data_IF_736062192447
#
_entry.id   IF_736062192447
#
_cell.length_a   1.000
_cell.length_b   1.000
_cell.length_c   1.000
_cell.angle_alpha   90.00
_cell.angle_beta   90.00
_cell.angle_gamma   90.00
#
_symmetry.space_group_name_H-M   'P 1'
#
loop_
_entity.id
_entity.type
_entity.pdbx_description
1 polymer ?
#
# COMPACT_ATOMS: atom_id res chain seq x y z
N UNK A 1 10.10 -17.81 -11.26
CA UNK A 1 7.97 -18.11 -10.95
C UNK A 1 7.65 -19.39 -11.11
N UNK A 2 7.43 -20.16 -10.16
CA UNK A 2 6.39 -21.54 -9.94
C UNK A 2 5.83 -21.28 -11.24
N UNK A 3 5.56 -22.36 -11.97
CA UNK A 3 4.55 -22.66 -13.14
C UNK A 3 3.70 -22.20 -12.56
N UNK A 4 2.45 -21.62 -12.79
CA UNK A 4 0.98 -21.23 -12.67
C UNK A 4 0.51 -21.83 -13.61
N UNK A 5 0.46 -23.05 -13.71
CA UNK A 5 -0.29 -24.15 -14.37
C UNK A 5 -1.44 -23.65 -15.79
N UNK A 6 -1.91 -23.96 -16.82
CA UNK A 6 -2.54 -23.12 -17.67
C UNK A 6 -3.90 -23.78 -16.65
N UNK A 7 -4.38 -23.95 -15.62
CA UNK A 7 -5.24 -24.17 -15.23
C UNK A 7 -6.15 -22.81 -15.04
N UNK A 8 -7.30 -22.91 -15.30
CA UNK A 8 -8.66 -21.83 -15.32
C UNK A 8 -9.24 -21.72 -13.71
N UNK A 9 -8.81 -20.74 -12.67
CA UNK A 9 -9.64 -20.41 -11.76
C UNK A 9 -10.96 -19.63 -11.64
N UNK A 10 -11.72 -19.59 -10.81
CA UNK A 10 -12.70 -18.67 -10.50
C UNK A 10 -12.47 -17.22 -9.96
N UNK A 11 -11.53 -17.70 -8.74
CA UNK A 11 -10.81 -16.63 -8.17
C UNK A 11 -9.37 -16.57 -8.23
N UNK A 12 -8.74 -15.27 -8.19
CA UNK A 12 -7.41 -15.02 -7.52
C UNK A 12 -7.59 -14.30 -6.51
N UNK A 13 -6.97 -14.48 -5.43
CA UNK A 13 -6.29 -13.61 -4.56
C UNK A 13 -5.18 -13.13 -4.31
N UNK A 14 -4.76 -12.10 -4.40
CA UNK A 14 -3.76 -11.00 -4.63
C UNK A 14 -3.35 -10.33 -3.16
N UNK A 15 -3.09 -10.60 -2.22
CA UNK A 15 -2.76 -9.97 -0.90
C UNK A 15 -1.63 -9.62 -0.73
N UNK A 16 -0.73 -8.14 -1.20
CA UNK A 16 0.23 -7.98 -0.47
C UNK A 16 1.64 -8.25 -1.44
N UNK A 17 1.68 -8.90 -3.04
CA UNK A 17 2.73 -9.56 -3.49
C UNK A 17 2.84 -9.04 -4.91
N UNK A 18 2.15 -8.35 -5.49
CA UNK A 18 2.55 -7.46 -6.87
C UNK A 18 3.37 -6.55 -6.96
N UNK A 19 3.44 -5.89 -5.60
CA UNK A 19 4.23 -4.50 -5.29
C UNK A 19 6.01 -5.28 -5.48
N UNK A 20 6.00 -6.39 -4.95
CA UNK A 20 7.44 -7.07 -5.12
C UNK A 20 7.62 -7.80 -6.55
N UNK A 21 6.56 -7.64 -7.54
CA UNK A 21 6.77 -8.22 -8.39
C UNK A 21 7.76 -7.42 -9.60
N UNK A 22 8.75 -7.66 -10.12
CA UNK A 22 9.68 -7.19 -10.43
C UNK A 22 9.71 -7.34 -11.87
N UNK A 23 8.78 -8.37 -12.46
CA UNK A 23 8.38 -8.27 -13.75
C UNK A 23 6.91 -7.94 -13.41
N UNK A 24 6.56 -6.68 -13.10
CA UNK A 24 4.56 -6.80 -12.65
C UNK A 24 3.60 -6.55 -13.87
N UNK A 25 3.99 -6.56 -14.75
CA UNK A 25 3.05 -6.65 -16.08
C UNK A 25 3.07 -7.63 -16.37
N UNK A 26 4.24 -8.72 -17.01
CA UNK A 26 3.78 -10.36 -16.94
C UNK A 26 2.95 -10.98 -15.67
N UNK A 27 3.46 -10.26 -14.39
CA UNK A 27 3.04 -11.02 -13.62
C UNK A 27 1.66 -10.86 -13.26
N UNK A 28 0.81 -9.21 -13.82
CA UNK A 28 -0.77 -9.51 -13.98
C UNK A 28 -1.34 -9.65 -14.91
N UNK A 29 -0.53 -9.74 -16.15
CA UNK A 29 -1.04 -10.27 -17.26
C UNK A 29 -1.37 -12.18 -16.94
N UNK A 30 -0.67 -12.36 -17.19
CA UNK A 30 -0.86 -14.00 -16.37
C UNK A 30 -1.88 -14.22 -15.54
N UNK A 31 -2.06 -13.40 -14.46
CA UNK A 31 -3.28 -13.22 -13.58
C UNK A 31 -4.35 -13.53 -14.16
N UNK A 32 -4.26 -12.56 -15.31
CA UNK A 32 -5.58 -12.37 -16.34
C UNK A 32 -5.81 -13.53 -16.91
N UNK A 33 -4.79 -14.03 -17.74
CA UNK A 33 -5.07 -15.66 -18.56
C UNK A 33 -5.13 -16.52 -18.10
N UNK A 34 -5.01 -16.93 -16.55
CA UNK A 34 -5.69 -17.84 -15.71
C UNK A 34 -6.53 -17.98 -15.05
N UNK A 35 -7.36 -17.00 -15.49
CA UNK A 35 -9.28 -17.02 -14.55
C UNK A 35 -9.94 -17.41 -15.86
N UNK A 36 -11.33 -17.81 -15.63
CA UNK A 36 -11.45 -18.35 -16.66
C UNK A 36 -12.79 -17.19 -17.32
N UNK A 37 -13.54 -17.12 -18.04
CA UNK A 37 -14.50 -16.03 -18.41
C UNK A 37 -15.50 -15.91 -16.96
N UNK A 38 -15.90 -14.46 -16.90
CA UNK A 38 -16.63 -14.55 -15.47
C UNK A 38 -15.28 -14.45 -13.90
N UNK A 39 -14.26 -15.36 -14.19
CA UNK A 39 -13.57 -15.27 -12.68
C UNK A 39 -13.03 -13.77 -12.37
N UNK A 40 -13.19 -13.90 -11.28
CA UNK A 40 -12.48 -12.40 -10.22
C UNK A 40 -11.31 -12.69 -10.23
N UNK A 41 -10.04 -11.63 -10.10
CA UNK A 41 -9.18 -10.86 -9.09
C UNK A 41 -9.81 -10.47 -7.51
N UNK A 42 -9.51 -10.48 -6.59
CA UNK A 42 -9.43 -9.67 -5.53
C UNK A 42 -7.91 -9.71 -4.88
N UNK A 43 -7.69 -8.14 -4.99
CA UNK A 43 -6.40 -7.33 -4.39
C UNK A 43 -6.43 -6.56 -3.34
N UNK A 44 -5.92 -6.88 -2.92
CA UNK A 44 -5.46 -6.24 -1.51
C UNK A 44 -3.60 -5.64 -1.93
N UNK A 45 -3.12 -4.14 -2.08
CA UNK A 45 -1.87 -3.98 -1.98
C UNK A 45 -1.47 -2.89 -2.19
N UNK A 46 -0.25 -2.63 -1.53
CA UNK A 46 0.78 -1.44 -1.26
C UNK A 46 0.85 -0.79 -3.08
N UNK A 47 0.13 0.64 -3.12
CA UNK A 47 0.18 1.53 -4.06
C UNK A 47 0.98 3.01 -3.71
N UNK A 48 1.90 2.77 -2.99
CA UNK A 48 2.39 4.02 -2.53
C UNK A 48 3.57 4.12 -3.47
N UNK A 49 4.56 5.55 -3.40
CA UNK A 49 5.37 5.45 -4.13
C UNK A 49 6.74 4.08 -4.05
N UNK A 50 7.35 3.77 -4.80
CA UNK A 50 8.01 2.61 -5.23
C UNK A 50 9.60 2.88 -4.16
N UNK A 51 9.65 1.89 -3.81
CA UNK A 51 10.91 1.25 -2.19
C UNK A 51 10.77 2.87 -0.92
N UNK A 52 9.21 3.25 -1.39
CA UNK A 52 9.01 4.00 -0.20
C UNK A 52 9.68 5.51 0.27
N UNK A 53 9.41 5.81 -1.39
CA UNK A 53 10.57 7.22 -1.71
C UNK A 53 9.30 7.66 -1.18
N UNK A 54 9.48 8.52 -0.51
CA UNK A 54 8.00 10.13 -0.56
C UNK A 54 9.25 11.09 -0.77
N UNK A 55 8.12 12.06 -1.37
CA UNK A 55 8.60 13.13 -1.88
C UNK A 55 8.83 14.21 -0.51
N UNK A 56 9.81 15.05 -0.77
CA UNK A 56 10.21 15.93 0.37
C UNK A 56 8.66 16.77 1.24
N UNK A 57 7.66 17.00 -0.14
CA UNK A 57 6.42 17.80 1.12
C UNK A 57 5.45 16.93 1.33
N UNK A 58 5.81 15.45 1.42
CA UNK A 58 5.37 14.47 1.79
C UNK A 58 5.32 14.13 2.97
N UNK A 59 7.12 14.20 3.15
CA UNK A 59 8.04 14.20 4.32
C UNK A 59 7.86 14.90 5.15
N UNK A 60 7.59 16.31 4.96
CA UNK A 60 7.58 17.52 5.47
C UNK A 60 6.01 17.49 6.00
N UNK A 61 4.66 17.22 5.36
CA UNK A 61 3.48 16.46 5.94
C UNK A 61 3.33 16.02 6.90
N UNK A 62 4.27 14.69 7.39
CA UNK A 62 4.26 13.17 8.17
C UNK A 62 4.99 14.03 9.14
N UNK A 63 6.20 15.10 8.88
CA UNK A 63 7.02 15.47 9.97
C UNK A 63 5.92 16.33 11.12
N UNK A 64 5.27 17.72 10.29
CA UNK A 64 4.51 18.53 11.05
C UNK A 64 3.15 17.89 11.54
N UNK A 65 2.33 16.72 11.29
CA UNK A 65 1.99 15.62 12.06
C UNK A 65 2.20 15.34 13.34
N UNK A 66 3.80 14.49 12.80
CA UNK A 66 4.18 14.04 13.61
C UNK A 66 4.65 15.07 15.42
N UNK A 67 5.01 16.17 14.81
CA UNK A 67 5.42 16.87 15.73
C UNK A 67 4.25 17.67 16.33
N UNK A 68 2.72 17.17 16.40
CA UNK A 68 1.81 17.24 17.32
C UNK A 68 1.73 16.38 18.43
N UNK A 69 2.64 15.12 18.17
CA UNK A 69 2.41 14.40 18.88
C UNK A 69 2.82 14.33 20.03
N UNK A 70 3.21 14.08 21.22
CA UNK A 70 3.74 14.06 22.44
C UNK A 70 4.88 12.64 21.80
N UNK A 71 5.93 13.08 22.70
CA UNK A 71 7.23 12.58 22.95
C UNK A 71 7.00 10.76 22.81
N UNK A 72 6.65 10.40 23.17
CA UNK A 72 5.82 9.15 23.70
C UNK A 72 5.45 8.32 22.30
N UNK A 73 4.56 8.76 21.75
CA UNK A 73 4.05 8.92 20.25
C UNK A 73 4.57 8.79 18.83
N UNK A 74 5.79 10.05 19.25
CA UNK A 74 6.63 10.12 17.84
C UNK A 74 7.55 9.07 17.22
N UNK A 75 7.45 8.75 16.10
CA UNK A 75 8.18 7.65 15.33
C UNK A 75 9.67 7.76 15.63
N UNK A 76 10.54 6.94 15.85
CA UNK A 76 11.70 6.96 16.10
C UNK A 76 12.49 6.23 14.79
N UNK A 77 11.98 6.19 13.90
CA UNK A 77 12.49 5.31 12.54
C UNK A 77 12.67 6.65 11.80
N UNK A 78 13.44 6.54 10.42
CA UNK A 78 12.94 7.47 9.71
C UNK A 78 11.94 7.41 8.66
N UNK A 79 11.37 7.91 8.69
CA UNK A 79 9.86 8.29 7.94
C UNK A 79 10.25 7.87 6.39
N UNK A 80 10.91 8.10 5.86
CA UNK A 80 11.37 7.61 4.09
C UNK A 80 13.07 6.43 4.31
N UNK A 81 12.52 5.25 4.30
CA UNK A 81 14.06 4.63 4.52
C UNK A 81 15.35 5.16 3.33
N UNK A 82 16.70 4.57 3.50
CA UNK A 82 17.21 5.07 2.70
C UNK A 82 17.06 3.84 1.95
N UNK A 83 17.60 4.12 0.78
CA UNK A 83 17.85 3.34 -0.54
C UNK A 83 18.77 1.92 -0.44
N UNK A 84 19.98 2.26 0.44
CA UNK A 84 20.17 1.16 0.94
C UNK A 84 19.61 -0.36 1.57
N UNK A 85 18.83 0.39 2.13
CA UNK A 85 18.44 -0.72 2.82
C UNK A 85 17.25 -2.03 2.01
N UNK A 86 17.47 -1.64 0.73
CA UNK A 86 16.80 -1.92 -0.29
C UNK A 86 17.81 -3.26 -1.14
N UNK A 87 19.18 -2.97 -0.97
CA UNK A 87 19.77 -4.05 -0.82
C UNK A 87 19.54 -5.67 -0.03
N UNK A 88 18.61 -4.99 0.58
CA UNK A 88 18.65 -6.40 2.01
C UNK A 88 17.67 -7.23 1.06
N UNK A 89 16.60 -6.79 0.80
CA UNK A 89 15.19 -6.68 0.36
C UNK A 89 14.97 -6.22 -1.22
N UNK A 90 15.54 -6.60 -2.14
CA UNK A 90 15.47 -5.09 -3.41
C UNK A 90 14.26 -5.60 -3.92
N UNK A 91 13.35 -6.13 -3.77
CA UNK A 91 12.06 -6.52 -4.03
C UNK A 91 10.78 -5.50 -3.43
N UNK A 92 11.10 -5.08 -2.39
CA UNK A 92 10.25 -4.24 -1.58
C UNK A 92 9.83 -2.71 -2.00
N UNK A 93 8.76 -3.53 -2.43
CA UNK A 93 7.56 -2.10 -3.13
C UNK A 93 8.63 -1.56 -4.32
N UNK A 94 9.11 -2.83 -4.72
CA UNK A 94 10.33 -2.15 -6.25
C UNK A 94 9.42 -1.23 -7.33
N UNK A 95 7.78 -1.75 -7.85
CA UNK A 95 7.39 -1.21 -8.50
C UNK A 95 5.84 -1.75 -7.82
N UNK A 96 5.57 -0.69 -6.61
CA UNK A 96 4.47 0.02 -6.24
C UNK A 96 3.28 0.68 -6.99
N UNK A 97 3.91 1.84 -7.44
CA UNK A 97 3.87 2.76 -8.31
C UNK A 97 3.18 2.40 -9.56
N UNK A 98 3.41 1.07 -9.98
CA UNK A 98 2.73 0.05 -11.23
C UNK A 98 1.61 -0.70 -10.80
N UNK A 99 1.48 -0.87 -9.71
CA UNK A 99 0.23 -2.16 -9.38
C UNK A 99 -0.70 -1.66 -9.74
N UNK A 100 -1.14 -0.47 -9.36
CA UNK A 100 -2.81 0.12 -10.41
C UNK A 100 -2.69 0.01 -11.73
N UNK A 101 -1.86 1.07 -12.35
CA UNK A 101 -1.68 1.50 -13.88
C UNK A 101 -1.75 -0.53 -14.28
N UNK A 102 -1.27 -1.38 -14.12
CA UNK A 102 -1.26 -2.56 -14.37
C UNK A 102 -2.56 -3.41 -14.61
N UNK A 103 -3.14 -3.45 -12.91
CA UNK A 103 -4.10 -3.85 -12.80
C UNK A 103 -5.30 -3.11 -13.43
N UNK A 104 -5.68 -1.83 -14.05
CA UNK A 104 -6.40 -0.99 -14.71
C UNK A 104 -5.62 -1.69 -16.37
N UNK A 105 -4.52 -1.89 -16.32
CA UNK A 105 -4.74 -2.47 -18.08
C UNK A 105 -5.38 -3.82 -18.31
N UNK A 106 -4.94 -4.82 -17.87
CA UNK A 106 -5.56 -5.65 -17.42
C UNK A 106 -7.04 -6.47 -17.04
N UNK A 107 -7.24 -5.44 -16.20
CA UNK A 107 -8.88 -6.22 -15.55
C UNK A 107 -9.82 -5.02 -15.98
N UNK A 108 -11.27 -5.11 -15.96
CA UNK A 108 -12.00 -3.99 -15.13
C UNK A 108 -12.27 -3.92 -14.15
N UNK A 109 -12.17 -2.82 -13.38
CA UNK A 109 -12.19 -2.75 -11.89
C UNK A 109 -13.75 -2.53 -11.66
N UNK A 110 -14.48 -3.50 -10.95
CA UNK A 110 -15.88 -3.83 -10.44
C UNK A 110 -16.49 -3.00 -8.91
N UNK A 111 -15.01 -2.89 -8.57
CA UNK A 111 -14.68 -2.40 -7.22
C UNK A 111 -13.36 -2.05 -6.40
N UNK A 112 -13.40 -0.78 -6.20
CA UNK A 112 -12.40 -0.67 -5.79
C UNK A 112 -12.56 0.44 -4.45
N UNK A 113 -11.78 0.57 -3.23
CA UNK A 113 -11.53 1.36 -1.78
C UNK A 113 -10.11 1.70 -1.61
N UNK A 114 -10.22 2.44 -1.56
CA UNK A 114 -8.76 3.60 -1.37
C UNK A 114 -8.50 3.53 0.60
N UNK A 115 -7.53 2.96 0.76
CA UNK A 115 -7.31 2.68 2.12
C UNK A 115 -6.37 3.88 3.35
N UNK A 116 -6.10 4.54 2.37
CA UNK A 116 -5.00 5.76 2.70
C UNK A 116 -3.82 5.10 3.00
N UNK A 117 -3.25 5.85 4.50
CA UNK A 117 -2.02 5.20 4.75
C UNK A 117 -0.77 5.89 4.50
N UNK A 118 -1.25 7.40 3.79
CA UNK A 118 -0.04 8.43 3.27
C UNK A 118 0.43 9.30 4.55
N UNK A 119 -0.16 9.17 5.80
CA UNK A 119 0.62 9.70 6.85
C UNK A 119 0.40 8.61 8.07
N UNK A 120 -0.41 7.90 8.35
CA UNK A 120 -0.60 7.03 9.80
C UNK A 120 0.48 5.73 9.28
N UNK A 121 0.97 5.29 7.84
CA UNK A 121 2.00 3.82 8.13
C UNK A 121 2.84 4.03 8.59
N UNK A 122 3.74 5.30 7.69
CA UNK A 122 5.29 5.03 8.39
C UNK A 122 4.93 5.89 9.39
N UNK A 123 4.51 6.55 10.30
CA UNK A 123 4.31 7.07 11.53
C UNK A 123 3.91 5.59 12.52
N UNK A 124 3.44 5.01 12.47
CA UNK A 124 3.01 3.77 13.26
C UNK A 124 4.41 2.66 12.59
N UNK A 125 4.85 2.59 11.75
CA UNK A 125 5.64 1.53 11.67
C UNK A 125 7.18 1.43 12.84
N UNK A 126 6.68 0.14 13.30
CA UNK A 126 7.19 -0.30 13.97
C UNK A 126 7.51 1.00 15.63
N UNK A 127 5.92 1.56 15.66
CA UNK A 127 5.64 2.55 16.78
C UNK A 127 4.18 1.68 17.16
N UNK A 128 4.08 1.19 16.36
CA UNK A 128 2.16 0.17 17.00
C UNK A 128 1.74 0.15 18.15
N UNK A 129 2.91 -0.37 18.94
CA UNK A 129 2.94 -0.48 20.29
C UNK A 129 2.84 0.14 21.46
N UNK A 130 3.61 1.52 20.81
CA UNK A 130 3.03 2.32 21.84
C UNK A 130 1.36 2.91 22.06
N UNK A 131 0.38 2.71 20.93
CA UNK A 131 -0.58 3.22 20.31
C UNK A 131 -1.90 1.96 20.64
N UNK A 132 -0.94 0.60 21.10
CA UNK A 132 -2.03 -0.71 21.34
C UNK A 132 -2.24 -0.72 22.73
N UNK A 133 -2.69 -0.27 23.84
CA UNK A 133 -2.63 0.05 25.17
C UNK A 133 -3.97 0.48 25.00
N UNK A 134 -5.11 0.06 26.17
CA UNK A 134 -6.65 0.71 26.45
C UNK A 134 -6.73 1.98 27.29
N UNK A 135 -5.28 2.66 26.85
CA UNK A 135 -4.59 4.00 26.96
C UNK A 135 -5.63 4.87 26.25
N UNK A 136 -6.34 5.61 27.47
CA UNK A 136 -7.44 6.28 26.63
C UNK A 136 -6.67 7.47 26.13
N UNK A 137 -5.65 7.66 26.59
CA UNK A 137 -4.66 8.75 25.78
C UNK A 137 -4.06 8.36 24.65
N UNK A 138 -3.11 7.09 24.17
CA UNK A 138 -3.22 6.26 23.46
C UNK A 138 -4.09 6.39 22.33
N UNK A 139 -5.06 6.08 22.51
CA UNK A 139 -6.55 5.88 21.24
C UNK A 139 -6.74 7.37 20.87
N UNK A 140 -6.41 8.47 22.07
CA UNK A 140 -7.04 9.83 21.15
C UNK A 140 -6.08 10.07 20.36
N UNK A 141 -4.33 9.82 20.42
CA UNK A 141 -3.55 10.33 19.75
C UNK A 141 -3.52 9.23 18.13
N UNK A 142 -4.12 8.25 18.43
CA UNK A 142 -4.25 7.16 17.20
C UNK A 142 -5.82 7.47 15.98
N UNK A 143 -6.61 7.94 16.77
CA UNK A 143 -7.56 8.73 15.96
C UNK A 143 -6.80 9.93 15.92
N UNK A 144 -6.50 10.60 16.44
CA UNK A 144 -5.89 11.91 15.63
C UNK A 144 -5.27 11.39 13.98
N UNK A 145 -4.14 10.71 14.39
CA UNK A 145 -3.20 10.02 13.04
C UNK A 145 -4.33 9.77 12.20
N UNK A 146 -5.09 9.36 12.42
CA UNK A 146 -6.26 8.61 11.28
C UNK A 146 -6.89 9.28 10.30
N UNK A 147 -7.51 10.61 11.70
CA UNK A 147 -8.03 11.26 11.14
C UNK A 147 -7.24 12.56 10.09
N UNK A 148 -5.68 12.59 10.62
CA UNK A 148 -5.43 13.27 9.61
C UNK A 148 -4.44 12.78 7.93
N UNK A 149 -4.65 11.42 8.39
CA UNK A 149 -4.53 10.49 7.41
C UNK A 149 -5.07 10.58 6.16
N UNK A 150 -6.48 10.49 6.55
CA UNK A 150 -7.73 10.48 6.01
C UNK A 150 -8.32 11.89 5.46
N UNK A 151 -7.84 13.12 5.79
CA UNK A 151 -8.02 14.31 5.51
C UNK A 151 -7.53 14.93 4.56
N UNK A 152 -5.98 14.16 4.29
CA UNK A 152 -4.90 14.49 3.91
C UNK A 152 -5.31 13.52 2.38
N UNK A 153 -5.43 12.14 2.66
CA UNK A 153 -5.38 11.42 1.16
C UNK A 153 -6.66 11.87 0.58
N UNK A 154 -7.68 12.39 1.45
CA UNK A 154 -9.10 12.66 0.59
C UNK A 154 -8.50 14.47 -0.20
N UNK A 155 -7.63 15.00 0.44
CA UNK A 155 -7.43 16.04 0.41
C UNK A 155 -6.37 15.99 -0.88
N UNK A 156 -6.04 14.89 -1.62
CA UNK A 156 -5.02 14.53 -2.50
C UNK A 156 -3.57 15.28 -2.36
N UNK A 157 -3.53 15.67 -0.63
CA UNK A 157 -2.17 16.35 -0.35
C UNK A 157 -1.02 14.85 -0.08
N UNK A 158 -1.43 13.67 -0.10
CA UNK A 158 -0.66 12.66 0.37
C UNK A 158 -1.09 11.62 -0.74
N UNK A 159 -0.58 10.91 -1.30
CA UNK A 159 -0.84 9.65 -1.79
C UNK A 159 -1.41 8.86 -0.92
N UNK A 160 -2.63 7.60 -2.11
CA UNK A 160 -3.41 6.68 -1.18
C UNK A 160 -1.76 5.50 -1.60
N UNK A 161 -1.86 4.99 -0.04
CA UNK A 161 -0.37 3.67 0.10
C UNK A 161 -1.40 2.22 -0.59
N UNK A 162 -2.55 2.15 0.36
CA UNK A 162 -3.35 0.90 0.40
C UNK A 162 -4.65 0.85 -0.76
N UNK A 163 -4.86 -0.30 -1.58
CA UNK A 163 -5.64 -0.41 -2.28
C UNK A 163 -5.93 -1.48 -2.46
N UNK A 164 -7.86 -1.50 -2.45
CA UNK A 164 -8.53 -2.84 -2.47
C UNK A 164 -9.08 -2.65 -3.79
N UNK A 165 -9.49 -3.82 -4.32
CA UNK A 165 -9.83 -3.88 -5.69
C UNK A 165 -10.12 -5.33 -6.06
N UNK A 166 -11.33 -5.32 -6.71
CA UNK A 166 -12.18 -6.11 -7.51
C UNK A 166 -12.12 -6.40 -8.66
N UNK A 167 -11.82 -7.19 -9.91
CA UNK A 167 -11.67 -7.11 -11.68
C UNK A 167 -12.14 -8.41 -11.75
N UNK A 168 -12.32 -8.10 -12.85
CA UNK A 168 -12.86 -9.18 -14.17
C UNK A 168 -11.23 -8.74 -14.72
N UNK A 169 -10.89 -10.12 -15.37
CA UNK A 169 -10.21 -10.00 -16.90
C UNK A 169 -10.71 -9.33 -17.85
N UNK A 170 -10.09 -8.29 -18.69
CA UNK A 170 -10.63 -7.77 -19.75
C UNK A 170 -10.63 -8.61 -21.37
N UNK A 171 -11.31 -8.64 -21.96
CA UNK A 171 -11.62 -9.33 -22.85
C UNK A 171 -10.62 -9.00 -24.39
#
# INVERSE_FOLDING_TARGET
>A
MSNIENKKYDAVFNFAILHHAIEIENATKRISEVLKPGGLIFNEEYVGPAQNQYSDEHLKLMIEVMSDLPSKYRSKHMLRPPLANFRIEPTEAIHSDLVRPMFEKYFDTIYERNMNGGIAYQILWNNVENFCDDDPEALKWLDYLLKKDFEFSENGKVPVMFWNSVGKPKT
#
